data_IF_005818053546
#
_entry.id   IF_005818053546
#
_cell.length_a   1.000
_cell.length_b   1.000
_cell.length_c   1.000
_cell.angle_alpha   90.00
_cell.angle_beta   90.00
_cell.angle_gamma   90.00
#
_symmetry.space_group_name_H-M   'P 1'
#
loop_
_entity.id
_entity.type
_entity.pdbx_description
1 polymer ?
#
# COMPACT_ATOMS: atom_id res chain seq x y z
N UNK A 1 7.23 -16.17 -3.34
CA UNK A 1 6.77 -15.33 -3.64
C UNK A 1 5.85 -14.02 -2.89
N UNK A 2 7.38 -12.92 -2.71
CA UNK A 2 7.77 -11.72 -1.70
C UNK A 2 7.18 -10.44 -2.70
N UNK A 3 8.33 -9.96 -2.99
CA UNK A 3 8.26 -8.79 -3.85
C UNK A 3 7.54 -9.21 -5.78
N UNK A 4 8.53 -10.71 -5.98
CA UNK A 4 7.55 -10.74 -7.47
C UNK A 4 6.29 -11.26 -7.49
N UNK A 5 5.31 -10.77 -5.85
CA UNK A 5 3.82 -11.02 -6.04
C UNK A 5 3.31 -10.43 -7.46
N UNK A 6 2.18 -10.88 -7.76
CA UNK A 6 1.62 -10.73 -9.48
C UNK A 6 0.10 -10.35 -8.61
N UNK A 7 0.08 -9.07 -9.05
CA UNK A 7 -1.55 -7.99 -8.58
C UNK A 7 -2.60 -9.00 -9.73
N UNK A 8 -3.32 -9.05 -9.04
CA UNK A 8 -4.60 -9.62 -10.27
C UNK A 8 -5.12 -8.82 -10.89
N UNK A 9 -4.80 -8.65 -12.60
CA UNK A 9 -4.83 -7.53 -13.32
C UNK A 9 -6.21 -6.65 -13.50
N UNK A 10 -7.63 -7.43 -13.09
CA UNK A 10 -8.88 -6.80 -12.49
C UNK A 10 -8.90 -6.12 -11.35
N UNK A 11 -7.80 -6.58 -10.32
CA UNK A 11 -8.26 -5.39 -8.97
C UNK A 11 -6.87 -4.32 -9.56
N UNK A 12 -5.77 -4.34 -10.47
CA UNK A 12 -4.63 -3.62 -10.64
C UNK A 12 -5.71 -2.42 -11.30
N UNK A 13 -6.55 -3.07 -12.64
CA UNK A 13 -7.46 -1.94 -13.08
C UNK A 13 -7.98 -0.98 -12.44
N UNK A 14 -9.02 -1.74 -11.05
CA UNK A 14 -10.15 -0.93 -10.14
C UNK A 14 -9.05 -0.21 -9.59
N UNK A 15 -7.78 -0.19 -9.04
CA UNK A 15 -7.46 0.14 -7.87
C UNK A 15 -6.32 1.74 -8.62
N UNK A 16 -5.77 1.26 -9.81
CA UNK A 16 -5.62 2.56 -10.90
C UNK A 16 -6.67 3.42 -10.97
N UNK A 17 -7.87 2.85 -11.10
CA UNK A 17 -9.03 3.62 -11.92
C UNK A 17 -9.72 4.66 -10.87
N UNK A 18 -9.58 3.80 -9.57
CA UNK A 18 -10.18 4.65 -8.23
C UNK A 18 -9.07 5.48 -7.91
N UNK A 19 -7.89 5.27 -7.86
CA UNK A 19 -6.40 6.30 -7.70
C UNK A 19 -7.16 7.76 -8.43
N UNK A 20 -6.99 7.40 -10.17
CA UNK A 20 -7.06 8.25 -11.17
C UNK A 20 -8.33 8.98 -10.78
N UNK A 21 -9.38 8.61 -10.39
CA UNK A 21 -10.31 9.58 -10.43
C UNK A 21 -10.77 9.87 -9.02
N UNK A 22 -9.84 10.28 -8.25
CA UNK A 22 -10.17 10.92 -6.99
C UNK A 22 -10.52 10.55 -5.71
N UNK A 23 -10.43 8.72 -5.73
CA UNK A 23 -10.70 7.97 -4.67
C UNK A 23 -10.03 7.82 -3.38
N UNK A 24 -10.79 7.91 -2.38
CA UNK A 24 -9.87 7.08 -1.05
C UNK A 24 -10.03 5.66 -1.38
N UNK A 25 -9.03 5.17 -1.33
CA UNK A 25 -8.53 3.37 -1.13
C UNK A 25 -8.34 2.89 0.12
N UNK A 26 -9.08 2.30 0.78
CA UNK A 26 -8.37 1.32 2.06
C UNK A 26 -8.03 0.23 1.86
N UNK A 27 -6.67 -0.33 2.72
CA UNK A 27 -6.49 -1.56 2.90
C UNK A 27 -5.82 -1.95 3.91
N UNK A 28 -6.16 -3.25 4.45
CA UNK A 28 -6.26 -3.97 5.88
C UNK A 28 -4.96 -4.68 5.69
N UNK A 29 -4.31 -5.01 6.90
CA UNK A 29 -3.66 -6.08 6.99
C UNK A 29 -2.70 -6.22 6.19
N UNK A 30 -2.35 -7.09 5.24
CA UNK A 30 -1.44 -7.46 4.16
C UNK A 30 -2.25 -7.14 2.68
N UNK A 31 -3.18 -6.19 2.48
CA UNK A 31 -3.87 -5.36 1.60
C UNK A 31 -2.67 -4.67 1.46
N UNK A 32 -1.98 -3.69 2.02
CA UNK A 32 -1.02 -2.32 1.44
C UNK A 32 0.00 -2.70 0.92
N UNK A 33 1.08 -4.23 1.02
CA UNK A 33 1.64 -4.51 -0.34
C UNK A 33 1.12 -4.97 -1.40
N UNK A 34 -0.02 -5.11 -1.50
CA UNK A 34 -1.01 -5.21 -3.29
C UNK A 34 -0.58 -3.52 -3.60
N UNK A 35 -1.15 -3.28 -2.89
CA UNK A 35 -1.45 -1.48 -3.09
C UNK A 35 -0.21 -0.75 -3.97
N UNK A 36 0.99 -0.75 -2.88
CA UNK A 36 2.03 -0.43 -2.90
C UNK A 36 2.66 -1.34 -4.45
N UNK A 37 2.83 -2.21 -4.56
CA UNK A 37 3.01 -2.74 -6.12
C UNK A 37 2.43 -2.65 -7.52
N UNK A 38 0.55 -1.92 -6.64
CA UNK A 38 0.21 -1.45 -7.99
C UNK A 38 0.50 0.20 -8.62
N UNK A 39 0.43 0.70 -7.18
CA UNK A 39 0.61 1.88 -7.28
C UNK A 39 1.91 2.40 -7.12
N UNK A 40 3.20 1.85 -7.11
CA UNK A 40 4.45 2.06 -7.43
C UNK A 40 4.69 3.28 -7.77
N UNK A 41 4.33 3.63 -9.11
CA UNK A 41 4.83 4.89 -9.97
C UNK A 41 4.19 6.46 -8.90
N UNK A 42 3.28 6.00 -8.10
CA UNK A 42 2.89 7.03 -7.31
C UNK A 42 3.66 7.27 -5.70
N UNK A 43 4.29 6.30 -5.82
CA UNK A 43 5.19 6.26 -4.28
C UNK A 43 4.07 6.28 -3.37
N UNK A 44 2.92 5.02 -3.02
CA UNK A 44 2.44 5.06 -1.91
C UNK A 44 2.81 5.43 -0.38
N UNK A 45 2.59 6.15 0.33
CA UNK A 45 3.38 6.15 1.89
C UNK A 45 2.41 5.45 2.82
N UNK A 46 2.84 3.79 3.04
CA UNK A 46 1.74 2.71 3.38
C UNK A 46 2.97 2.40 4.91
N UNK A 47 1.91 1.83 5.72
CA UNK A 47 2.65 1.17 7.07
C UNK A 47 1.91 -0.22 7.40
N UNK A 48 3.16 -1.07 7.74
CA UNK A 48 2.87 -2.35 7.88
C UNK A 48 3.39 -2.73 9.35
N UNK A 49 3.14 -2.10 10.45
CA UNK A 49 3.49 -2.22 11.94
C UNK A 49 5.21 -2.16 11.91
N UNK A 50 5.53 -2.18 12.98
CA UNK A 50 7.08 -2.49 12.80
C UNK A 50 7.94 -3.63 12.05
N UNK A 51 7.18 -4.48 11.14
CA UNK A 51 7.67 -5.65 10.55
C UNK A 51 8.91 -5.08 9.48
N UNK A 52 10.75 -4.99 9.73
CA UNK A 52 11.61 -4.86 8.81
C UNK A 52 11.75 -5.66 7.78
N UNK A 53 11.43 -6.64 7.66
CA UNK A 53 11.15 -7.62 6.63
C UNK A 53 10.69 -6.69 5.32
N UNK A 54 9.15 -6.84 6.04
CA UNK A 54 8.35 -6.21 5.00
C UNK A 54 8.48 -5.06 4.69
N UNK A 55 8.78 -4.13 5.56
CA UNK A 55 9.33 -2.68 5.46
C UNK A 55 10.45 -2.66 3.97
N UNK A 56 11.07 -2.99 4.02
CA UNK A 56 12.31 -3.47 2.74
C UNK A 56 11.90 -4.06 1.49
N UNK A 57 10.82 -4.49 1.82
CA UNK A 57 9.89 -5.36 0.53
C UNK A 57 9.34 -4.13 -0.35
N UNK A 58 8.43 -3.33 0.81
CA UNK A 58 7.53 -2.29 0.49
C UNK A 58 8.87 -0.90 -0.48
N UNK A 59 9.89 -0.86 0.60
CA UNK A 59 10.46 0.19 -0.23
C UNK A 59 10.93 -0.56 -1.67
N UNK A 60 11.34 -1.93 -1.52
CA UNK A 60 11.65 -2.21 -3.18
C UNK A 60 10.90 -2.57 -4.35
N UNK A 61 8.99 -2.58 -3.67
CA UNK A 61 8.18 -2.52 -4.53
C UNK A 61 7.67 -1.03 -5.46
N UNK A 62 8.71 -0.10 -4.33
CA UNK A 62 8.47 1.14 -4.80
C UNK A 62 7.77 2.18 -3.91
N UNK A 63 7.10 1.89 -2.73
CA UNK A 63 6.39 2.57 -1.81
C UNK A 63 7.33 3.29 -0.51
N UNK A 64 6.88 4.23 0.10
CA UNK A 64 7.44 4.42 1.45
C UNK A 64 6.88 3.47 2.71
N UNK A 65 7.83 3.19 3.06
CA UNK A 65 7.51 2.20 4.37
C UNK A 65 7.41 3.38 5.52
N UNK A 66 6.07 3.80 6.22
CA UNK A 66 6.29 4.60 7.50
C UNK A 66 5.77 3.49 8.65
N UNK A 67 6.33 3.53 9.64
CA UNK A 67 6.21 2.76 11.34
C UNK A 67 4.99 3.34 12.13
N UNK A 68 3.94 2.74 12.22
CA UNK A 68 2.77 3.18 12.95
C UNK A 68 2.61 1.93 13.91
N UNK A 69 1.87 1.74 14.65
CA UNK A 69 1.50 0.92 15.77
C UNK A 69 0.20 0.44 15.16
N UNK A 70 0.19 -0.61 15.97
CA UNK A 70 -1.34 -1.71 15.33
C UNK A 70 -2.30 -1.02 15.85
N UNK A 71 -2.42 0.00 16.85
CA UNK A 71 -4.01 0.93 17.44
C UNK A 71 -4.06 1.86 16.37
N UNK A 72 -2.67 2.48 15.44
CA UNK A 72 -3.59 3.49 14.17
C UNK A 72 -3.13 3.12 13.03
N UNK A 73 -4.23 4.33 12.40
CA UNK A 73 -4.09 4.21 11.16
C UNK A 73 -3.41 5.50 10.41
N UNK A 74 -2.86 4.65 9.45
CA UNK A 74 -1.95 5.73 8.61
C UNK A 74 -2.33 6.09 7.14
N UNK A 75 -2.96 7.23 6.61
CA UNK A 75 -3.37 7.92 5.69
C UNK A 75 -1.81 8.55 5.30
N UNK A 76 -1.98 8.39 3.82
CA UNK A 76 -1.51 8.84 2.70
C UNK A 76 -2.39 9.85 2.01
N UNK A 77 -2.29 10.96 2.18
CA UNK A 77 -3.18 12.39 1.74
C UNK A 77 -3.06 12.29 0.36
N UNK A 78 -1.86 12.30 0.13
CA UNK A 78 -1.35 12.70 -1.51
C UNK A 78 -2.20 11.81 -2.70
N UNK A 79 -2.11 10.76 -1.79
CA UNK A 79 -2.65 9.44 -2.79
C UNK A 79 -4.11 9.48 -2.21
N UNK A 80 -4.44 9.83 -1.42
CA UNK A 80 -5.57 9.52 -0.91
C UNK A 80 -5.48 7.79 0.15
N UNK A 81 -4.89 7.18 0.04
CA UNK A 81 -4.85 6.01 0.80
C UNK A 81 -4.70 5.93 2.32
N UNK A 82 -5.85 5.20 2.49
CA UNK A 82 -6.08 4.67 4.55
C UNK A 82 -5.57 3.42 4.64
N UNK A 83 -4.63 3.07 5.41
CA UNK A 83 -3.83 1.95 5.75
C UNK A 83 -4.42 1.59 7.53
N UNK A 84 -5.08 0.61 7.83
CA UNK A 84 -4.98 0.04 9.02
C UNK A 84 -4.12 -1.06 9.28
N UNK A 85 -3.80 -1.37 10.30
CA UNK A 85 -3.03 -2.36 11.05
C UNK A 85 -3.81 -2.99 12.18
N UNK A 86 -3.82 -4.04 12.49
CA UNK A 86 -5.13 -4.93 13.38
C UNK A 86 -4.16 -6.31 13.59
#
# INVERSE_FOLDING_TARGET
>A
KGTEATVHPEVKRILEEMAASGKPIGAICIAPATLTKTLSDRKPEVTIGNDLNTASAIESMGGQHKESDVSEIHVDQKNRLVFCHN
#
